data_IF_836160367146
#
_entry.id   IF_836160367146
#
_cell.length_a   1.000
_cell.length_b   1.000
_cell.length_c   1.000
_cell.angle_alpha   90.00
_cell.angle_beta   90.00
_cell.angle_gamma   90.00
#
_symmetry.space_group_name_H-M   'P 1'
#
loop_
_entity.id
_entity.type
_entity.pdbx_description
1 polymer ?
#
# COMPACT_ATOMS: atom_id res chain seq x y z
N UNK A 1 -24.98 4.28 20.35
CA UNK A 1 -24.14 4.46 19.88
C UNK A 1 -24.74 5.16 18.41
N UNK A 2 -25.13 6.16 17.84
CA UNK A 2 -25.84 6.61 17.02
C UNK A 2 -24.40 6.33 15.43
N UNK A 3 -24.34 5.84 14.38
CA UNK A 3 -23.26 6.01 13.43
C UNK A 3 -24.31 6.21 12.33
N UNK A 4 -23.26 7.00 11.43
CA UNK A 4 -23.88 7.67 10.41
C UNK A 4 -23.03 7.26 9.06
N UNK A 5 -23.92 6.79 8.08
CA UNK A 5 -22.94 6.14 7.17
C UNK A 5 -22.77 6.69 5.90
N UNK A 6 -21.51 7.97 5.11
CA UNK A 6 -21.16 8.47 4.36
C UNK A 6 -20.73 7.46 3.07
N UNK A 7 -21.07 7.51 2.11
CA UNK A 7 -20.17 7.13 0.59
C UNK A 7 -19.17 8.27 0.13
N UNK A 8 -17.70 7.85 0.27
CA UNK A 8 -17.15 8.99 0.10
C UNK A 8 -16.74 8.74 -1.40
N UNK A 9 -16.46 7.77 -2.28
CA UNK A 9 -15.81 7.70 -3.62
C UNK A 9 -16.67 6.32 -3.46
N UNK A 10 -15.87 6.17 -5.23
CA UNK A 10 -16.69 4.84 -6.05
C UNK A 10 -14.56 4.33 -6.50
N UNK A 11 -13.79 3.48 -5.68
CA UNK A 11 -12.52 2.74 -6.43
C UNK A 11 -13.07 0.94 -6.40
N UNK A 12 -12.61 1.07 -7.80
CA UNK A 12 -12.42 -0.38 -8.44
C UNK A 12 -11.75 -1.53 -7.61
N UNK A 13 -12.23 -2.13 -6.81
CA UNK A 13 -11.71 -3.46 -5.87
C UNK A 13 -10.44 -2.87 -4.77
N UNK A 14 -11.38 -2.00 -4.34
CA UNK A 14 -10.58 -1.04 -3.28
C UNK A 14 -10.59 -1.97 -1.68
N UNK A 15 -8.95 -2.36 -1.76
CA UNK A 15 -8.36 -3.25 -1.01
C UNK A 15 -7.86 -2.80 0.11
N UNK A 16 -6.62 -2.02 -0.22
CA UNK A 16 -5.94 -1.65 1.09
C UNK A 16 -6.37 -0.03 1.72
N UNK A 17 -6.26 0.26 3.04
CA UNK A 17 -6.56 1.43 3.42
C UNK A 17 -5.57 1.85 4.40
N UNK A 18 -4.82 3.09 4.59
CA UNK A 18 -3.88 3.41 5.57
C UNK A 18 -4.11 4.76 6.07
N UNK A 19 -4.29 4.85 7.18
CA UNK A 19 -4.29 6.44 8.28
C UNK A 19 -2.75 7.11 7.92
N UNK A 20 -2.99 8.02 7.36
CA UNK A 20 -1.69 8.94 7.55
C UNK A 20 -1.90 10.34 8.05
N UNK A 21 -0.52 10.23 8.69
CA UNK A 21 -0.24 11.74 9.14
C UNK A 21 0.51 12.58 8.49
N UNK A 22 0.54 13.87 8.20
CA UNK A 22 1.42 14.86 7.47
C UNK A 22 0.50 16.40 7.43
N UNK A 23 1.31 16.91 8.12
CA UNK A 23 1.23 18.52 8.12
C UNK A 23 0.27 18.98 8.81
N UNK A 24 0.43 18.26 9.95
CA UNK A 24 -0.78 18.30 11.43
C UNK A 24 -1.91 17.85 10.93
N UNK A 25 -1.87 17.13 9.76
CA UNK A 25 -3.77 16.64 9.60
C UNK A 25 -3.20 15.47 9.06
N UNK A 26 -4.67 14.28 9.67
CA UNK A 26 -5.11 13.00 9.33
C UNK A 26 -5.98 13.05 8.33
N UNK A 27 -5.15 11.86 7.40
CA UNK A 27 -5.96 11.31 6.27
C UNK A 27 -6.30 9.93 5.98
N UNK A 28 -7.18 9.23 5.37
CA UNK A 28 -7.47 7.84 4.94
C UNK A 28 -7.16 7.62 3.76
N UNK A 29 -5.91 6.76 3.39
CA UNK A 29 -5.20 6.78 1.96
C UNK A 29 -6.05 5.08 1.21
N UNK A 30 -6.97 5.33 0.50
CA UNK A 30 -7.66 4.10 -0.51
C UNK A 30 -7.09 3.82 -1.24
N UNK A 31 -6.45 2.02 -1.77
CA UNK A 31 -6.04 1.68 -2.86
C UNK A 31 -6.15 0.52 -3.37
N UNK A 32 -5.93 0.52 -4.88
CA UNK A 32 -6.78 -0.76 -5.74
C UNK A 32 -6.14 -1.89 -5.79
N UNK A 33 -6.36 -3.15 -5.63
CA UNK A 33 -6.36 -4.42 -6.23
C UNK A 33 -5.88 -4.16 -7.62
N UNK A 34 -6.40 -3.66 -8.22
CA UNK A 34 -6.81 -3.51 -9.83
C UNK A 34 -5.69 -2.41 -10.56
N UNK A 35 -5.55 -2.18 -12.03
CA UNK A 35 -4.58 -1.20 -12.12
C UNK A 35 -5.99 -0.20 -12.16
N UNK A 36 -5.36 0.89 -10.67
CA UNK A 36 -6.44 1.53 -10.99
C UNK A 36 -6.08 2.64 -9.35
N UNK A 37 -6.20 4.11 -9.47
CA UNK A 37 -5.25 4.73 -8.36
C UNK A 37 -5.89 4.54 -7.08
N UNK A 38 -4.58 5.26 -6.46
CA UNK A 38 -4.77 5.46 -4.79
C UNK A 38 -5.61 7.08 -4.27
N UNK A 39 -6.64 6.85 -3.56
CA UNK A 39 -6.77 8.51 -2.88
C UNK A 39 -6.68 8.43 -1.58
N UNK A 40 -6.89 9.70 -1.56
CA UNK A 40 -6.18 10.47 0.32
C UNK A 40 -7.61 11.69 0.47
N UNK A 41 -8.22 10.71 1.44
CA UNK A 41 -9.41 11.33 1.79
C UNK A 41 -8.95 12.46 3.47
N UNK A 42 -9.86 13.52 3.80
CA UNK A 42 -9.72 13.33 5.44
C UNK A 42 -11.09 12.97 6.24
N UNK A 43 -11.13 13.31 7.46
CA UNK A 43 -11.81 12.05 8.29
C UNK A 43 -13.07 12.50 8.38
N UNK A 44 -13.23 14.03 7.78
CA UNK A 44 -14.97 14.55 7.49
C UNK A 44 -15.32 14.13 5.60
N UNK A 45 -14.66 13.37 4.97
CA UNK A 45 -14.52 12.33 4.34
C UNK A 45 -14.76 13.14 2.57
N UNK A 46 -13.81 14.28 3.05
CA UNK A 46 -13.78 15.19 2.04
C UNK A 46 -12.61 14.81 0.88
N UNK A 47 -12.79 14.98 -0.62
CA UNK A 47 -11.59 14.25 -1.24
C UNK A 47 -10.42 15.16 -0.94
N UNK A 48 -9.33 14.61 -1.17
CA UNK A 48 -8.28 15.50 -1.06
C UNK A 48 -6.77 15.50 -2.13
N UNK A 49 -6.22 14.56 -2.38
CA UNK A 49 -5.78 14.13 -3.79
C UNK A 49 -5.41 12.77 -4.02
N UNK A 50 -5.06 12.51 -5.01
CA UNK A 50 -5.07 11.04 -5.82
C UNK A 50 -3.19 10.95 -5.89
N UNK A 51 -2.99 10.11 -4.71
CA UNK A 51 -1.36 10.07 -4.53
C UNK A 51 -0.45 9.35 -6.04
N UNK A 52 -1.83 8.44 -6.35
CA UNK A 52 -1.02 8.10 -7.78
C UNK A 52 -2.17 7.85 -8.38
N UNK A 53 -1.52 7.57 -9.83
CA UNK A 53 -2.77 7.21 -11.14
C UNK A 53 -2.57 5.42 -11.30
N UNK A 54 -1.40 5.29 -10.79
CA UNK A 54 -0.85 3.54 -10.77
C UNK A 54 0.64 3.56 -11.19
N UNK A 55 0.64 2.15 -11.45
CA UNK A 55 0.06 1.01 -11.26
C UNK A 55 -0.58 0.82 -10.07
N UNK A 56 -1.26 -0.19 -9.66
CA UNK A 56 -1.93 -0.38 -8.45
C UNK A 56 -1.54 -2.14 -8.07
N UNK A 57 -2.27 -2.67 -7.44
CA UNK A 57 -1.84 -3.97 -7.19
C UNK A 57 -1.71 -4.03 -5.57
N UNK A 58 -2.08 -3.10 -5.10
CA UNK A 58 -1.78 -2.64 -3.44
C UNK A 58 -2.34 -3.50 -2.63
N UNK A 59 -1.93 -4.66 -1.50
CA UNK A 59 -2.75 -5.49 -0.81
C UNK A 59 -1.91 -4.95 0.42
N UNK A 60 -1.01 -4.49 0.66
CA UNK A 60 -0.46 -3.41 1.66
C UNK A 60 -0.24 -2.26 1.68
N UNK A 61 -0.91 -1.32 2.90
CA UNK A 61 -0.57 0.05 2.52
C UNK A 61 -0.68 0.53 3.99
N UNK A 62 0.71 1.39 4.36
CA UNK A 62 0.77 1.84 5.86
C UNK A 62 1.98 2.98 5.74
N UNK A 63 1.74 3.90 6.74
CA UNK A 63 2.30 4.98 6.90
C UNK A 63 3.57 4.39 7.59
N UNK A 64 4.95 4.69 7.19
CA UNK A 64 6.48 4.28 7.76
C UNK A 64 6.44 5.43 9.19
N UNK A 65 6.86 4.56 10.12
CA UNK A 65 6.32 5.71 11.62
C UNK A 65 7.87 6.40 11.67
N UNK A 66 7.40 7.47 12.57
CA UNK A 66 8.76 8.24 12.76
C UNK A 66 10.00 8.75 12.17
N UNK A 67 9.76 9.31 10.74
CA UNK A 67 10.38 10.07 9.48
C UNK A 67 10.24 11.64 10.20
N UNK A 68 11.73 11.76 9.29
CA UNK A 68 11.92 13.55 9.32
C UNK A 68 11.09 14.01 8.38
N UNK A 69 10.49 13.02 7.20
CA UNK A 69 9.53 13.02 6.11
C UNK A 69 8.46 12.12 5.82
N UNK A 70 6.98 12.85 5.50
CA UNK A 70 5.81 11.87 5.37
C UNK A 70 6.49 10.58 4.48
N UNK A 71 5.78 9.66 5.05
CA UNK A 71 6.75 8.56 3.93
C UNK A 71 5.74 7.49 3.88
N UNK A 72 4.60 6.66 3.08
CA UNK A 72 3.69 6.02 2.73
C UNK A 72 4.07 4.87 2.21
N UNK A 73 4.17 3.41 3.02
CA UNK A 73 4.55 2.22 2.13
C UNK A 73 3.38 1.52 1.42
N UNK A 74 4.02 1.09 -0.15
CA UNK A 74 3.11 0.47 -0.34
C UNK A 74 3.25 -0.79 -1.32
N UNK A 75 2.60 -1.82 -1.09
CA UNK A 75 3.31 -2.96 -2.39
C UNK A 75 2.14 -2.56 -3.73
N UNK A 76 3.15 -3.10 -4.65
CA UNK A 76 2.52 -2.52 -6.12
C UNK A 76 2.82 -3.92 -6.91
N UNK A 77 1.58 -3.90 -8.60
CA UNK A 77 2.07 -5.22 -9.01
C UNK A 77 1.02 -5.92 -8.36
N UNK A 78 0.48 -6.46 -7.56
CA UNK A 78 0.22 -7.70 -7.24
C UNK A 78 -1.11 -7.55 -7.14
N UNK A 79 -1.42 -8.49 -8.58
CA UNK A 79 -2.93 -8.24 -8.80
C UNK A 79 -4.40 -9.60 -8.62
N UNK A 80 -3.52 -10.70 -8.19
CA UNK A 80 -3.50 -12.00 -8.02
C UNK A 80 -2.79 -12.86 -8.34
N UNK A 81 -2.98 -14.11 -7.47
CA UNK A 81 -1.98 -15.10 -6.98
C UNK A 81 -1.40 -15.80 -8.64
N UNK A 82 -2.14 -15.49 -9.54
CA UNK A 82 -1.59 -15.51 -11.27
C UNK A 82 -0.91 -14.20 -11.82
N UNK A 83 -0.47 -13.16 -11.40
CA UNK A 83 -0.14 -12.51 -11.47
C UNK A 83 0.20 -11.32 -10.63
N UNK A 84 1.43 -11.94 -9.48
CA UNK A 84 2.00 -11.02 -8.58
C UNK A 84 3.78 -11.83 -9.55
N UNK A 85 4.12 -11.69 -10.15
CA UNK A 85 5.68 -12.05 -10.19
C UNK A 85 6.58 -10.24 -10.40
N UNK A 86 5.59 -9.93 -10.60
CA UNK A 86 6.61 -8.61 -11.18
C UNK A 86 5.80 -7.15 -9.58
N UNK A 87 5.55 -8.15 -8.53
CA UNK A 87 4.85 -7.33 -7.62
C UNK A 87 6.67 -6.49 -6.61
N UNK A 88 5.80 -5.73 -6.19
CA UNK A 88 7.50 -4.74 -5.60
C UNK A 88 6.64 -4.31 -4.31
N UNK A 89 7.70 -3.86 -3.23
CA UNK A 89 7.43 -2.57 -2.07
C UNK A 89 7.54 -1.58 -2.95
N UNK A 90 7.12 0.01 -2.81
CA UNK A 90 7.73 0.80 -2.89
C UNK A 90 7.33 1.67 -2.01
N UNK A 91 7.81 3.02 -1.88
CA UNK A 91 7.78 3.92 -0.78
C UNK A 91 7.60 5.73 -1.73
N UNK A 92 6.43 6.17 -1.00
CA UNK A 92 6.06 7.99 -1.39
C UNK A 92 6.44 8.72 -0.90
N UNK A 93 7.60 9.78 -1.06
CA UNK A 93 8.37 10.35 0.38
C UNK A 93 7.65 11.81 0.49
N UNK A 94 7.29 12.40 1.38
CA UNK A 94 6.68 13.79 0.72
C UNK A 94 7.85 14.70 1.33
N UNK A 95 8.50 15.63 0.04
CA UNK A 95 9.65 16.37 0.18
C UNK A 95 8.86 17.48 -0.08
N UNK A 96 9.05 19.07 0.54
CA UNK A 96 8.77 20.19 -0.50
C UNK A 96 7.06 19.93 -0.56
N UNK A 97 6.12 19.89 -0.27
CA UNK A 97 5.17 19.43 -0.61
C UNK A 97 4.43 18.82 -1.52
N UNK A 98 5.92 17.76 -2.21
CA UNK A 98 5.46 16.57 -3.13
C UNK A 98 5.62 15.54 -3.01
N UNK A 99 4.93 14.77 -3.71
CA UNK A 99 5.18 13.12 -3.63
C UNK A 99 6.07 12.54 -4.36
N UNK A 100 7.28 12.09 -3.78
CA UNK A 100 8.18 11.75 -4.72
C UNK A 100 8.27 9.95 -4.43
N UNK A 101 8.18 9.15 -5.57
CA UNK A 101 8.13 7.80 -5.44
C UNK A 101 9.06 6.64 -5.92
N UNK A 102 9.71 5.62 -5.00
CA UNK A 102 11.05 4.78 -5.25
C UNK A 102 10.27 3.48 -5.00
N UNK A 103 11.16 2.88 -5.53
CA UNK A 103 11.08 1.17 -5.36
C UNK A 103 12.03 0.96 -4.52
N UNK A 104 11.30 0.15 -3.29
CA UNK A 104 12.30 -0.11 -2.23
C UNK A 104 12.82 -1.25 -2.05
N UNK A 105 11.86 -2.58 -2.98
CA UNK A 105 12.72 -3.57 -3.69
C UNK A 105 11.77 -4.28 -4.19
N UNK A 106 12.31 -5.18 -5.20
CA UNK A 106 11.51 -6.34 -5.67
C UNK A 106 11.18 -7.49 -5.32
N UNK A 107 10.09 -7.92 -4.53
CA UNK A 107 9.80 -9.09 -4.05
C UNK A 107 8.78 -9.70 -5.16
N UNK A 108 8.84 -10.63 -5.78
CA UNK A 108 7.64 -11.23 -6.56
C UNK A 108 6.72 -11.61 -5.61
N UNK A 109 5.32 -11.93 -5.74
CA UNK A 109 4.37 -12.50 -4.93
C UNK A 109 3.97 -11.49 -3.62
N UNK A 110 4.92 -10.55 -3.37
CA UNK A 110 5.03 -9.77 -1.81
C UNK A 110 3.54 -9.63 -1.65
N UNK A 111 2.26 -9.65 -0.80
CA UNK A 111 1.00 -9.64 -0.51
C UNK A 111 1.11 -8.76 0.69
N UNK A 112 1.48 -8.89 2.05
CA UNK A 112 1.71 -8.09 3.04
C UNK A 112 3.12 -7.96 3.75
N UNK A 113 2.97 -6.27 4.02
CA UNK A 113 4.43 -6.37 4.83
C UNK A 113 3.49 -5.70 5.90
N UNK A 114 4.64 -5.44 7.31
CA UNK A 114 4.24 -4.53 8.35
C UNK A 114 6.04 -4.11 8.61
N UNK A 115 5.87 -3.24 9.12
CA UNK A 115 6.87 -2.36 10.14
C UNK A 115 7.12 -2.72 11.59
N UNK A 116 8.24 -3.06 12.07
CA UNK A 116 7.92 -3.46 13.36
C UNK A 116 9.41 -2.79 13.66
N UNK A 117 9.69 -2.03 15.33
CA UNK A 117 10.52 -1.77 15.81
C UNK A 117 11.13 -2.52 17.11
N UNK A 118 12.54 -2.44 17.29
CA UNK A 118 12.85 -3.14 18.29
C UNK A 118 14.50 -2.32 18.23
N UNK A 119 14.56 -2.52 19.94
CA UNK A 119 16.08 -1.46 20.22
C UNK A 119 16.65 -0.51 18.99
N UNK A 120 15.03 0.54 18.96
CA UNK A 120 15.71 1.58 17.82
C UNK A 120 15.79 1.47 16.61
N UNK A 121 16.04 0.05 16.36
CA UNK A 121 16.06 -0.26 14.85
C UNK A 121 14.47 -0.75 14.34
N UNK A 122 14.48 -0.34 12.87
CA UNK A 122 13.28 -0.82 12.16
C UNK A 122 13.42 -1.73 11.42
N UNK A 123 12.36 -2.93 11.44
CA UNK A 123 12.36 -3.75 10.41
C UNK A 123 11.12 -3.89 9.65
N UNK A 124 11.43 -4.50 8.19
CA UNK A 124 10.31 -4.51 7.09
C UNK A 124 9.86 -6.06 7.63
N UNK A 125 8.96 -6.34 7.54
CA UNK A 125 8.57 -7.66 8.02
C UNK A 125 7.65 -8.15 6.14
N UNK A 126 8.03 -8.91 5.54
CA UNK A 126 7.29 -8.79 4.12
C UNK A 126 7.04 -10.36 3.72
N UNK A 127 5.88 -10.33 3.68
CA UNK A 127 5.23 -11.91 3.29
C UNK A 127 4.92 -11.93 1.62
N UNK A 128 4.98 -13.26 1.13
CA UNK A 128 5.12 -13.43 -0.30
C UNK A 128 4.17 -14.73 -0.29
N UNK A 129 2.79 -14.34 -1.34
CA UNK A 129 1.55 -15.68 -1.04
C UNK A 129 2.54 -16.65 -1.71
N UNK A 130 3.60 -16.62 -2.77
CA UNK A 130 3.92 -17.96 -3.22
C UNK A 130 5.72 -17.34 -3.74
N UNK A 131 6.71 -18.56 -4.22
CA UNK A 131 7.73 -17.91 -4.70
C UNK A 131 7.96 -18.48 -5.78
N UNK A 132 7.05 -18.86 -6.58
CA UNK A 132 6.70 -18.99 -8.03
C UNK A 132 5.38 -19.18 -9.04
N UNK A 133 5.30 -19.31 -10.20
CA UNK A 133 4.64 -20.61 -10.69
C UNK A 133 4.50 -20.70 -12.45
N UNK A 134 4.62 -21.60 -12.93
CA UNK A 134 4.65 -22.50 -14.27
C UNK A 134 3.49 -22.23 -15.11
N UNK A 135 2.29 -22.16 -14.54
CA UNK A 135 0.77 -21.92 -15.22
C UNK A 135 0.01 -21.60 -13.59
N UNK A 136 -1.44 -21.73 -14.65
CA UNK A 136 -2.51 -20.69 -13.53
C UNK A 136 -3.02 -21.64 -12.58
N UNK A 137 -2.95 -21.17 -11.32
CA UNK A 137 -3.28 -21.81 -10.04
C UNK A 137 -1.91 -22.58 -9.11
N UNK A 138 -1.48 -22.54 -9.87
CA UNK A 138 0.03 -23.79 -9.93
C UNK A 138 0.49 -23.92 -8.22
N UNK A 139 0.17 -22.93 -7.14
CA UNK A 139 0.72 -23.29 -5.91
C UNK A 139 1.70 -24.34 -4.65
N UNK A 140 2.65 -25.24 -5.98
CA UNK A 140 3.94 -25.67 -6.02
C UNK A 140 4.63 -25.10 -5.08
N UNK A 141 4.91 -23.93 -5.20
CA UNK A 141 5.61 -22.94 -4.82
C UNK A 141 5.52 -22.04 -3.78
N UNK A 142 5.66 -22.66 -2.79
CA UNK A 142 4.98 -21.77 -1.66
C UNK A 142 5.69 -20.37 -0.94
N UNK A 143 4.74 -19.70 -1.12
CA UNK A 143 5.39 -17.96 0.09
C UNK A 143 6.17 -18.59 1.30
N UNK A 144 6.94 -17.30 1.49
CA UNK A 144 7.57 -17.52 2.80
C UNK A 144 7.48 -15.70 3.16
N UNK A 145 7.94 -15.63 4.29
CA UNK A 145 8.44 -14.22 5.38
C UNK A 145 9.87 -14.07 5.51
#
# INVERSE_FOLDING_TARGET
MKVNKKVLGTLNKCYALAQVEFDGKKYLACAAEKEDPCYLYDYEGNFIEKLWDGPGGVMSLEQYPNQTYPTLLATWKFYSPNNGADSKIVYYLRKDGEWQIHTLCKLPFVHRFGVIERNHQKYLVACTLKSAHAFKDDWTCPGRV
#
